data_IF_459063706695
#
_entry.id   IF_459063706695
#
_cell.length_a   1.000
_cell.length_b   1.000
_cell.length_c   1.000
_cell.angle_alpha   90.00
_cell.angle_beta   90.00
_cell.angle_gamma   90.00
#
_symmetry.space_group_name_H-M   'P 1'
#
loop_
_entity.id
_entity.type
_entity.pdbx_description
1 polymer ?
#
# COMPACT_ATOMS: atom_id res chain seq x y z
N UNK A 1 -10.81 -49.31 3.45
CA UNK A 1 -11.43 -47.79 2.77
C UNK A 1 -11.53 -46.72 3.21
N UNK A 2 -10.62 -45.48 3.06
CA UNK A 2 -10.35 -44.19 3.05
C UNK A 2 -11.47 -43.57 2.46
N UNK A 3 -12.55 -42.92 3.39
CA UNK A 3 -13.35 -41.78 2.55
C UNK A 3 -12.97 -41.39 2.16
N UNK A 4 -12.82 -40.67 0.68
CA UNK A 4 -12.48 -39.22 0.32
C UNK A 4 -13.23 -38.31 1.01
N UNK A 5 -12.43 -37.23 0.86
CA UNK A 5 -12.68 -35.89 1.39
C UNK A 5 -13.89 -35.57 0.48
N UNK A 6 -14.82 -35.03 1.45
CA UNK A 6 -15.96 -34.33 0.54
C UNK A 6 -15.49 -33.08 0.10
N UNK A 7 -16.29 -32.39 -0.57
CA UNK A 7 -16.34 -30.97 -1.31
C UNK A 7 -15.91 -30.01 -0.72
N UNK A 8 -16.74 -29.85 0.50
CA UNK A 8 -16.23 -28.97 1.66
C UNK A 8 -14.56 -29.43 1.91
N UNK A 9 -14.45 -30.31 2.29
CA UNK A 9 -12.99 -30.94 3.48
C UNK A 9 -12.41 -30.04 2.51
N UNK A 10 -12.29 -30.66 1.40
CA UNK A 10 -11.30 -30.26 0.18
C UNK A 10 -11.21 -28.75 0.06
N UNK A 11 -12.23 -27.63 -0.22
CA UNK A 11 -11.90 -26.60 -0.17
C UNK A 11 -11.19 -25.65 1.13
N UNK A 12 -12.00 -26.48 2.44
CA UNK A 12 -11.22 -25.99 3.49
C UNK A 12 -9.57 -26.28 3.74
N UNK A 13 -9.90 -27.39 3.00
CA UNK A 13 -7.92 -27.39 2.79
C UNK A 13 -7.18 -26.99 2.03
N UNK A 14 -7.85 -26.54 0.85
CA UNK A 14 -7.36 -25.47 -0.22
C UNK A 14 -6.87 -24.07 0.46
N UNK A 15 -8.18 -23.64 1.15
CA UNK A 15 -7.83 -22.41 1.75
C UNK A 15 -7.08 -22.08 2.86
N UNK A 16 -7.32 -22.97 3.60
CA UNK A 16 -5.94 -23.31 4.56
C UNK A 16 -4.39 -23.38 4.22
N UNK A 17 -4.40 -24.11 2.78
CA UNK A 17 -2.98 -24.20 2.35
C UNK A 17 -2.39 -22.58 1.88
N UNK A 18 -3.25 -22.07 1.08
CA UNK A 18 -3.11 -20.38 0.56
C UNK A 18 -2.80 -19.64 1.58
N UNK A 19 -3.68 -20.09 2.59
CA UNK A 19 -3.55 -19.03 3.87
C UNK A 19 -1.56 -19.08 4.06
N UNK A 20 -1.86 -20.61 4.26
CA UNK A 20 -0.18 -21.19 5.13
C UNK A 20 1.44 -20.65 4.18
N UNK A 21 0.88 -21.23 2.87
CA UNK A 21 2.28 -21.47 2.44
C UNK A 21 2.45 -20.31 1.07
N UNK A 22 1.24 -19.24 0.77
CA UNK A 22 1.76 -18.08 0.40
C UNK A 22 1.18 -16.87 1.16
N UNK A 23 2.07 -16.83 2.35
CA UNK A 23 1.81 -15.85 2.71
C UNK A 23 3.14 -15.08 2.95
N UNK A 24 3.38 -13.46 3.35
CA UNK A 24 4.54 -13.15 3.14
C UNK A 24 4.59 -12.02 4.63
N UNK A 25 6.06 -11.96 4.92
CA UNK A 25 5.84 -10.80 6.41
C UNK A 25 5.15 -9.41 5.71
N UNK A 26 4.50 -8.46 6.52
CA UNK A 26 4.42 -7.01 6.27
C UNK A 26 4.21 -6.47 7.68
N UNK A 27 4.36 -5.46 7.52
CA UNK A 27 4.31 -3.91 8.30
C UNK A 27 2.52 -3.42 8.36
N UNK A 28 2.22 -3.84 9.25
CA UNK A 28 0.51 -2.81 9.20
C UNK A 28 0.77 -1.44 9.53
N UNK A 29 0.23 -0.36 9.51
CA UNK A 29 0.46 0.59 9.56
C UNK A 29 -1.36 1.33 10.42
N UNK A 30 -1.27 1.58 11.13
CA UNK A 30 -2.60 2.25 11.92
C UNK A 30 -2.05 3.44 12.00
N UNK A 31 -2.72 4.65 11.31
CA UNK A 31 -2.81 6.01 12.05
C UNK A 31 -3.77 6.18 12.80
N UNK A 32 -3.14 7.34 13.53
CA UNK A 32 -3.53 8.22 14.95
C UNK A 32 -3.53 9.60 14.88
N UNK A 33 -5.06 9.83 14.44
CA UNK A 33 -5.30 11.28 13.91
C UNK A 33 -5.00 12.34 14.81
N UNK A 34 -5.12 13.54 14.53
CA UNK A 34 -4.90 14.66 15.56
C UNK A 34 -3.56 14.34 16.39
N UNK A 35 -2.38 13.98 16.34
CA UNK A 35 -2.10 13.54 16.99
C UNK A 35 -0.44 14.58 16.54
N UNK A 36 0.58 15.24 17.25
CA UNK A 36 1.12 15.79 17.70
C UNK A 36 2.84 15.02 16.91
N UNK A 37 3.30 15.89 15.90
CA UNK A 37 4.34 14.76 15.48
C UNK A 37 5.16 15.65 15.40
N UNK A 38 6.62 14.95 15.46
CA UNK A 38 8.26 15.87 15.52
C UNK A 38 8.19 15.15 13.60
N UNK A 39 9.40 16.63 13.66
CA UNK A 39 10.19 16.81 11.92
C UNK A 39 10.11 15.43 11.33
N UNK A 40 11.12 14.44 12.52
CA UNK A 40 11.41 13.31 12.38
C UNK A 40 10.84 12.20 12.51
N UNK A 41 9.53 11.90 12.94
CA UNK A 41 8.74 11.20 13.35
C UNK A 41 8.06 10.59 11.90
N UNK A 42 7.90 9.40 11.93
CA UNK A 42 6.89 8.95 11.02
C UNK A 42 5.28 9.31 10.94
N UNK A 43 5.13 10.04 9.75
CA UNK A 43 3.66 10.78 9.86
C UNK A 43 3.03 11.00 8.59
N UNK A 44 1.76 10.92 8.69
CA UNK A 44 1.06 11.49 7.24
C UNK A 44 0.48 12.63 7.46
N UNK A 45 0.60 13.60 5.82
CA UNK A 45 0.23 15.04 5.79
C UNK A 45 0.62 15.62 7.28
N UNK A 46 1.74 15.70 7.69
CA UNK A 46 2.14 16.33 9.06
C UNK A 46 2.84 17.07 8.53
N UNK A 47 4.32 17.54 9.86
CA UNK A 47 5.49 18.32 9.25
C UNK A 47 6.35 16.95 8.77
N UNK A 48 7.54 17.46 8.02
CA UNK A 48 8.67 16.68 7.59
C UNK A 48 9.88 17.14 7.75
N UNK A 49 10.29 15.71 7.52
CA UNK A 49 12.44 16.25 7.65
C UNK A 49 12.66 16.64 6.66
N UNK A 50 13.99 17.90 6.64
CA UNK A 50 14.17 18.45 4.96
C UNK A 50 15.62 19.18 5.60
N UNK A 51 16.69 18.19 5.19
CA UNK A 51 17.76 18.99 5.46
C UNK A 51 18.26 20.12 5.15
N UNK A 52 19.07 21.35 5.70
CA UNK A 52 19.39 22.39 5.17
C UNK A 52 19.99 22.80 4.13
N UNK A 53 20.69 21.58 3.49
CA UNK A 53 21.23 21.46 2.11
C UNK A 53 20.42 21.11 0.89
N UNK A 54 19.11 20.78 1.29
CA UNK A 54 18.16 20.74 -0.10
C UNK A 54 17.16 20.94 0.11
N UNK A 55 16.08 21.05 -1.35
CA UNK A 55 15.16 21.99 -1.39
C UNK A 55 13.89 20.96 -1.38
N UNK A 56 12.18 21.55 -1.29
CA UNK A 56 11.53 21.18 -1.24
C UNK A 56 11.19 20.59 -2.94
N UNK A 57 11.02 19.23 -3.06
CA UNK A 57 10.87 18.69 -4.24
C UNK A 57 10.37 19.54 -5.28
N UNK A 58 10.23 19.60 -6.46
CA UNK A 58 9.52 19.96 -7.94
C UNK A 58 9.38 18.67 -9.03
N UNK A 59 7.55 19.32 -9.55
CA UNK A 59 7.58 18.79 -10.62
C UNK A 59 8.99 19.49 -12.11
N UNK A 60 8.19 18.91 -13.11
CA UNK A 60 8.98 19.37 -14.16
C UNK A 60 8.75 21.07 -14.84
N UNK A 61 7.67 21.38 -14.27
CA UNK A 61 7.89 22.93 -14.13
C UNK A 61 8.14 23.58 -13.33
N UNK A 62 8.51 23.20 -12.03
CA UNK A 62 9.12 23.73 -11.35
C UNK A 62 8.02 24.17 -9.96
N UNK A 63 6.88 23.50 -9.89
CA UNK A 63 6.44 23.20 -9.31
C UNK A 63 5.91 22.35 -7.94
N UNK A 64 6.28 22.79 -6.59
CA UNK A 64 6.08 21.95 -5.80
C UNK A 64 5.10 21.00 -5.26
N UNK A 65 6.23 19.80 -5.17
CA UNK A 65 5.44 18.92 -4.44
C UNK A 65 4.83 18.77 -3.33
N UNK A 66 3.67 18.36 -3.30
CA UNK A 66 2.47 18.09 -1.89
C UNK A 66 3.27 16.93 -1.00
N UNK A 67 3.72 17.06 0.45
CA UNK A 67 4.22 16.57 1.04
C UNK A 67 3.17 15.05 1.47
N UNK A 68 3.08 13.81 1.52
CA UNK A 68 2.31 13.10 1.56
C UNK A 68 2.43 12.40 2.90
N UNK A 69 3.39 11.55 3.20
CA UNK A 69 4.16 10.95 4.19
C UNK A 69 5.69 10.95 4.34
N UNK A 70 5.87 10.72 5.70
CA UNK A 70 7.66 9.85 5.72
C UNK A 70 7.31 8.93 6.68
N UNK A 71 8.31 8.18 6.95
CA UNK A 71 8.84 6.98 7.50
C UNK A 71 10.18 7.08 8.08
N UNK A 72 10.02 7.17 9.20
CA UNK A 72 11.23 7.21 10.26
C UNK A 72 11.90 5.36 9.83
N UNK A 73 12.98 4.98 9.23
CA UNK A 73 13.29 3.50 9.43
C UNK A 73 13.27 3.12 10.84
N UNK A 74 13.91 3.81 11.95
CA UNK A 74 13.75 3.20 13.17
C UNK A 74 13.14 3.02 14.14
N UNK A 75 11.77 3.56 13.80
CA UNK A 75 10.23 3.62 14.22
C UNK A 75 9.66 1.80 13.67
N UNK A 76 10.45 1.53 12.79
CA UNK A 76 9.75 0.41 11.89
C UNK A 76 10.38 -1.17 12.89
N UNK A 77 9.38 -2.08 13.00
CA UNK A 77 9.76 -3.17 13.55
C UNK A 77 10.78 -4.15 12.93
N UNK A 78 11.12 -4.98 13.38
CA UNK A 78 12.37 -5.73 12.79
C UNK A 78 12.08 -5.99 11.32
N UNK A 79 12.75 -6.00 10.42
CA UNK A 79 12.18 -6.67 8.76
C UNK A 79 13.60 -6.45 8.16
N UNK A 80 13.04 -7.25 7.05
CA UNK A 80 14.42 -7.55 6.10
C UNK A 80 14.50 -6.57 4.71
N UNK A 81 13.08 -5.97 4.60
CA UNK A 81 12.75 -4.64 2.91
C UNK A 81 13.30 -3.68 3.29
N UNK A 82 13.20 -3.31 4.60
CA UNK A 82 13.36 -1.46 4.86
C UNK A 82 14.55 -1.19 5.29
N UNK A 83 15.58 -0.10 4.98
CA UNK A 83 17.19 0.44 5.83
C UNK A 83 16.44 0.52 7.29
N UNK A 84 17.36 0.10 8.39
CA UNK A 84 17.29 0.20 9.39
C UNK A 84 16.95 1.66 9.87
N UNK A 85 17.59 2.55 9.15
CA UNK A 85 17.96 4.10 9.97
C UNK A 85 17.44 4.76 8.74
N UNK A 86 17.34 5.92 9.28
CA UNK A 86 16.90 7.18 8.36
C UNK A 86 15.34 7.39 8.12
N UNK A 87 15.33 8.16 7.08
CA UNK A 87 13.90 8.85 6.67
C UNK A 87 13.66 8.45 5.64
N UNK A 88 12.37 7.53 5.04
CA UNK A 88 11.56 7.62 3.41
C UNK A 88 11.02 8.72 3.58
N UNK A 89 10.38 9.54 2.50
CA UNK A 89 9.44 10.30 1.81
C UNK A 89 8.78 9.89 0.80
N UNK A 90 7.25 10.18 0.83
CA UNK A 90 6.48 10.31 -0.16
C UNK A 90 6.13 11.51 -0.56
N UNK A 91 6.42 12.43 -2.03
CA UNK A 91 5.65 12.99 -2.10
C UNK A 91 5.24 13.00 -3.84
N UNK A 92 4.24 13.58 -3.60
CA UNK A 92 2.76 13.39 -4.84
C UNK A 92 2.46 15.01 -5.71
N UNK A 93 2.44 15.03 -6.86
CA UNK A 93 1.61 16.14 -7.52
C UNK A 93 0.36 16.09 -7.45
N UNK A 94 -0.82 16.77 -6.75
CA UNK A 94 -1.73 16.75 -6.30
C UNK A 94 -2.57 17.34 -7.75
N UNK A 95 -2.88 16.69 -8.73
CA UNK A 95 -3.74 16.82 -9.74
C UNK A 95 -5.05 17.00 -9.34
N UNK A 96 -5.81 17.66 -10.60
CA UNK A 96 -7.43 17.77 -10.14
C UNK A 96 -7.58 15.90 -10.42
N UNK A 97 -7.97 15.58 -9.78
CA UNK A 97 -8.26 13.95 -9.71
C UNK A 97 -9.74 14.30 -10.63
N UNK A 98 -10.23 14.92 -11.11
CA UNK A 98 -11.98 15.29 -11.17
C UNK A 98 -11.68 14.93 -12.73
N UNK A 99 -10.65 15.02 -13.81
CA UNK A 99 -10.22 14.86 -14.84
C UNK A 99 -9.87 13.78 -15.16
N UNK A 100 -10.27 12.63 -16.30
CA UNK A 100 -10.34 11.16 -16.96
C UNK A 100 -9.18 11.27 -16.51
N UNK A 101 -7.99 11.95 -16.75
CA UNK A 101 -6.36 12.14 -16.24
C UNK A 101 -6.14 12.29 -15.11
N UNK A 102 -6.58 12.09 -14.05
CA UNK A 102 -6.45 12.53 -12.58
C UNK A 102 -5.63 11.25 -12.04
N UNK A 103 -6.01 10.31 -12.34
CA UNK A 103 -5.15 9.33 -11.83
C UNK A 103 -3.70 8.98 -12.74
N UNK A 104 -4.04 9.08 -13.73
CA UNK A 104 -3.01 8.83 -15.14
C UNK A 104 -1.80 10.02 -14.56
N UNK A 105 -2.24 11.13 -14.24
CA UNK A 105 -0.95 11.95 -13.59
C UNK A 105 -0.14 12.34 -12.17
N UNK A 106 -0.90 11.27 -11.49
CA UNK A 106 -0.05 10.96 -10.03
C UNK A 106 0.81 9.07 -10.30
N UNK A 107 0.38 8.69 -11.44
CA UNK A 107 1.46 7.53 -11.71
C UNK A 107 2.28 7.91 -12.56
N UNK A 108 2.61 9.21 -13.30
CA UNK A 108 3.82 9.57 -13.78
C UNK A 108 4.83 9.77 -13.24
N UNK A 109 5.90 9.77 -13.11
CA UNK A 109 7.61 9.58 -12.38
C UNK A 109 7.92 11.35 -12.14
N UNK A 110 7.42 12.12 -13.71
CA UNK A 110 7.24 13.35 -12.64
C UNK A 110 6.88 14.39 -12.20
N UNK A 111 5.73 13.42 -11.32
CA UNK A 111 4.60 14.01 -10.70
C UNK A 111 4.68 13.34 -9.59
N UNK A 112 5.37 12.49 -8.76
CA UNK A 112 5.93 12.09 -7.55
C UNK A 112 7.42 11.26 -7.29
N UNK A 113 7.50 11.91 -5.69
CA UNK A 113 9.23 11.28 -5.42
C UNK A 113 9.36 10.67 -4.71
N UNK A 114 9.93 9.72 -3.98
CA UNK A 114 10.32 8.96 -3.11
C UNK A 114 11.80 9.18 -2.51
N UNK A 115 12.02 9.60 -1.43
CA UNK A 115 12.87 10.39 -1.30
C UNK A 115 13.85 9.40 -0.08
N UNK A 116 14.96 8.71 0.13
CA UNK A 116 15.56 8.70 1.16
C UNK A 116 16.75 8.98 1.84
N UNK A 117 16.53 9.39 2.77
CA UNK A 117 17.74 10.18 4.06
C UNK A 117 18.87 9.36 4.35
N UNK A 118 19.26 8.39 4.03
CA UNK A 118 20.16 7.83 5.29
C UNK A 118 20.69 7.67 6.88
N UNK A 119 20.41 9.49 6.85
CA UNK A 119 20.88 10.05 8.20
C UNK A 119 20.49 11.62 8.24
N UNK A 120 19.91 11.55 9.70
CA UNK A 120 19.54 12.72 10.46
C UNK A 120 20.74 13.53 10.29
N UNK A 121 20.59 14.73 9.37
CA UNK A 121 21.60 16.30 9.42
C UNK A 121 21.20 17.70 10.16
N UNK A 122 21.67 18.55 10.29
CA UNK A 122 21.09 19.89 9.84
C UNK A 122 19.89 20.18 9.39
N UNK A 123 18.22 20.00 9.68
CA UNK A 123 17.50 20.04 8.78
C UNK A 123 16.46 22.11 9.64
N UNK A 124 15.88 22.16 8.49
CA UNK A 124 14.65 23.22 9.02
C UNK A 124 13.69 22.67 10.23
N UNK A 125 13.42 23.73 11.03
CA UNK A 125 12.63 23.61 11.83
C UNK A 125 11.20 24.18 11.02
N UNK A 126 9.83 24.24 12.09
CA UNK A 126 8.87 24.03 11.83
C UNK A 126 8.41 25.50 10.96
N UNK A 127 9.10 26.56 11.60
CA UNK A 127 8.48 27.73 11.03
C UNK A 127 9.55 27.57 10.12
N UNK A 128 10.68 27.55 9.80
CA UNK A 128 11.59 27.94 8.44
C UNK A 128 10.65 27.18 7.32
N UNK A 129 10.23 25.76 7.49
CA UNK A 129 9.45 25.20 6.58
C UNK A 129 7.93 25.64 6.29
N UNK A 130 7.38 26.34 6.88
CA UNK A 130 6.26 26.92 6.66
C UNK A 130 6.78 28.22 5.96
N UNK A 131 7.81 28.66 5.98
CA UNK A 131 8.12 30.18 4.74
C UNK A 131 8.69 29.12 3.52
N UNK A 132 8.69 28.15 3.69
CA UNK A 132 9.72 27.83 1.83
C UNK A 132 8.42 26.91 1.48
N UNK A 133 7.98 26.54 1.86
CA UNK A 133 6.78 25.53 1.55
C UNK A 133 5.27 25.82 1.30
N UNK A 134 5.39 25.61 -0.08
CA UNK A 134 3.76 26.40 -0.60
C UNK A 134 3.66 25.75 -1.96
N UNK A 135 2.98 24.75 -1.51
CA UNK A 135 2.42 24.33 -2.07
C UNK A 135 0.54 24.25 -3.24
N UNK A 136 0.66 23.61 -4.19
CA UNK A 136 0.05 24.45 -4.64
C UNK A 136 -1.87 23.65 -4.38
N UNK A 137 -2.29 24.57 -3.58
CA UNK A 137 -3.24 24.28 -2.90
C UNK A 137 -4.80 24.48 -3.51
N UNK A 138 -5.07 24.91 -5.21
CA UNK A 138 -6.06 24.26 -6.24
C UNK A 138 -5.95 23.00 -5.99
N UNK A 139 -4.69 22.24 -6.10
CA UNK A 139 -4.94 20.69 -6.80
C UNK A 139 -4.54 19.96 -5.48
N UNK A 140 -5.47 20.17 -4.52
CA UNK A 140 -5.84 19.52 -3.86
C UNK A 140 -7.34 18.87 -4.05
N UNK A 141 -6.94 17.77 -4.94
CA UNK A 141 -8.15 16.61 -4.69
C UNK A 141 -9.11 16.36 -3.98
N UNK A 142 -9.88 15.86 -3.72
CA UNK A 142 -11.29 15.59 -2.55
C UNK A 142 -10.45 14.50 -1.69
N UNK A 143 -9.48 13.82 -2.37
CA UNK A 143 -9.06 12.27 -2.07
C UNK A 143 -8.40 13.00 -0.90
N UNK A 144 -7.28 13.93 -1.10
CA UNK A 144 -6.21 14.62 -0.51
C UNK A 144 -6.87 15.51 0.73
N UNK A 145 -8.20 15.82 0.63
CA UNK A 145 -8.68 16.99 1.28
C UNK A 145 -9.52 16.18 2.34
N UNK A 146 -9.96 14.99 2.10
CA UNK A 146 -10.22 14.24 3.18
C UNK A 146 -9.26 13.51 3.70
N UNK A 147 -8.04 13.55 3.86
CA UNK A 147 -6.86 12.79 4.33
C UNK A 147 -6.73 14.35 5.50
N UNK A 148 -6.65 15.12 4.65
CA UNK A 148 -6.10 16.01 5.21
C UNK A 148 -6.66 17.48 6.28
N UNK A 149 -8.38 16.60 6.53
CA UNK A 149 -8.65 17.18 7.57
C UNK A 149 -9.08 17.28 9.12
N UNK A 150 -8.87 15.81 8.84
CA UNK A 150 -7.94 14.90 10.39
C UNK A 150 -6.32 14.56 10.49
N UNK A 151 -5.69 15.73 9.97
CA UNK A 151 -4.10 15.52 9.77
C UNK A 151 -3.99 16.45 11.17
N UNK A 152 -2.41 16.37 11.33
CA UNK A 152 -1.72 15.01 11.33
C UNK A 152 -2.16 13.85 11.64
N UNK A 153 -1.20 12.90 11.12
CA UNK A 153 -1.63 11.56 11.42
C UNK A 153 0.03 10.57 11.86
N UNK A 154 0.07 10.46 13.09
CA UNK A 154 1.08 9.62 13.44
C UNK A 154 0.97 8.09 13.01
N UNK A 155 2.06 7.58 12.70
CA UNK A 155 2.13 5.84 12.19
C UNK A 155 2.49 5.11 13.08
N UNK A 156 1.42 4.18 13.91
CA UNK A 156 1.88 3.47 14.82
C UNK A 156 2.02 1.85 13.64
N UNK A 157 2.86 1.01 13.11
CA UNK A 157 3.62 -0.03 13.07
C UNK A 157 3.62 -1.28 13.60
N UNK A 158 3.33 -2.57 13.51
CA UNK A 158 2.78 -4.12 13.69
C UNK A 158 3.28 -4.93 12.74
N UNK A 159 4.14 -5.64 12.78
CA UNK A 159 4.98 -6.99 12.07
C UNK A 159 3.75 -7.69 12.63
N UNK A 160 3.10 -8.39 10.42
CA UNK A 160 2.01 -9.25 10.80
C UNK A 160 2.54 -10.08 9.42
N UNK A 161 1.23 -10.82 9.07
CA UNK A 161 1.72 -11.62 8.05
C UNK A 161 0.37 -11.35 7.42
N UNK A 162 0.68 -11.42 5.54
CA UNK A 162 -0.83 -10.98 5.07
C UNK A 162 -0.50 -12.74 3.85
N UNK A 163 -1.52 -13.24 3.75
CA UNK A 163 -1.48 -14.33 2.75
C UNK A 163 -1.93 -13.85 1.15
N UNK A 164 -1.81 -14.01 0.39
CA UNK A 164 -2.08 -13.87 -1.33
C UNK A 164 -4.09 -13.78 -1.11
N UNK A 165 -4.30 -12.67 -1.68
CA UNK A 165 -5.87 -12.00 -1.65
C UNK A 165 -6.29 -12.14 -3.09
N UNK A 166 -7.70 -12.55 -3.04
CA UNK A 166 -8.30 -12.27 -4.62
C UNK A 166 -8.10 -11.25 -5.52
N UNK A 167 -7.43 -9.82 -4.78
CA UNK A 167 -7.07 -8.58 -5.57
C UNK A 167 -5.73 -8.95 -5.84
N UNK A 168 -4.77 -9.70 -5.76
CA UNK A 168 -3.39 -9.87 -5.69
C UNK A 168 -3.34 -10.27 -7.50
N UNK A 169 -2.67 -9.57 -8.41
CA UNK A 169 -2.85 -10.12 -9.97
C UNK A 169 -1.85 -11.67 -9.86
N UNK A 170 -1.60 -11.92 -9.10
CA UNK A 170 -0.97 -14.07 -9.09
C UNK A 170 -1.97 -14.37 -8.26
N UNK A 171 -3.20 -13.89 -7.92
CA UNK A 171 -3.82 -14.64 -7.18
C UNK A 171 -4.72 -15.86 -8.06
N UNK A 172 -4.93 -15.71 -9.44
CA UNK A 172 -5.47 -16.65 -10.22
C UNK A 172 -4.41 -17.74 -10.40
N UNK A 173 -2.86 -17.02 -10.61
CA UNK A 173 -2.43 -18.38 -11.57
C UNK A 173 -2.08 -19.43 -10.07
N UNK A 174 -1.77 -19.09 -8.53
CA UNK A 174 -1.88 -19.56 -7.75
C UNK A 174 -2.97 -20.26 -7.25
N UNK A 175 -4.21 -19.80 -7.21
CA UNK A 175 -5.51 -21.06 -6.67
C UNK A 175 -5.51 -21.78 -7.84
N UNK A 176 -5.30 -21.39 -9.28
CA UNK A 176 -5.39 -22.42 -9.97
C UNK A 176 -4.93 -23.57 -10.01
N UNK A 177 -3.11 -23.18 -9.83
CA UNK A 177 -2.36 -24.26 -9.25
C UNK A 177 -2.26 -25.11 -8.01
N UNK A 178 -2.84 -24.69 -7.36
CA UNK A 178 -3.17 -25.12 -5.64
C UNK A 178 -5.03 -25.99 -6.08
N UNK A 179 -5.78 -25.87 -6.80
CA UNK A 179 -6.89 -26.14 -6.88
C UNK A 179 -6.92 -27.37 -7.78
N UNK A 180 -5.90 -27.75 -8.47
CA UNK A 180 -5.49 -29.01 -9.31
C UNK A 180 -5.43 -29.99 -8.43
N UNK A 181 -4.28 -29.96 -7.14
CA UNK A 181 -4.01 -30.50 -6.12
C UNK A 181 -5.12 -31.16 -5.43
N UNK A 182 -6.24 -30.74 -5.47
CA UNK A 182 -7.50 -31.08 -4.55
C UNK A 182 -8.46 -31.61 -5.50
N UNK A 183 -8.58 -31.34 -6.46
CA UNK A 183 -9.56 -31.47 -7.61
C UNK A 183 -9.08 -31.81 -8.69
N UNK A 184 -9.47 -33.19 -9.67
CA UNK A 184 -8.83 -33.78 -10.82
C UNK A 184 -9.33 -32.95 -12.05
N UNK A 185 -10.11 -31.85 -12.00
CA UNK A 185 -10.59 -30.69 -13.30
C UNK A 185 -9.86 -29.66 -13.14
N UNK A 186 -9.75 -29.31 -14.22
CA UNK A 186 -9.03 -27.85 -14.72
C UNK A 186 -10.20 -26.88 -14.85
N UNK A 187 -10.83 -26.39 -13.21
CA UNK A 187 -11.55 -25.38 -13.51
C UNK A 187 -10.77 -23.89 -13.33
N UNK A 188 -10.66 -23.00 -13.67
CA UNK A 188 -10.46 -21.90 -13.48
C UNK A 188 -11.16 -21.22 -12.44
N UNK A 189 -10.80 -20.29 -11.86
CA UNK A 189 -11.80 -19.24 -10.64
C UNK A 189 -12.99 -18.86 -10.96
N UNK A 190 -12.64 -18.16 -12.85
CA UNK A 190 -13.86 -17.94 -13.23
C UNK A 190 -14.68 -18.63 -13.21
N UNK A 191 -14.50 -20.03 -14.75
CA UNK A 191 -15.45 -21.01 -14.70
C UNK A 191 -15.99 -21.67 -13.17
N UNK A 192 -14.85 -21.42 -11.72
CA UNK A 192 -15.43 -21.59 -10.96
C UNK A 192 -17.01 -20.99 -10.10
N UNK A 193 -16.60 -19.58 -10.73
CA UNK A 193 -18.25 -18.55 -10.40
C UNK A 193 -19.22 -18.98 -11.21
N UNK A 194 -19.15 -19.50 -12.40
CA UNK A 194 -20.40 -19.80 -13.57
C UNK A 194 -20.88 -21.32 -13.12
N UNK A 195 -19.94 -22.50 -12.76
CA UNK A 195 -20.25 -23.43 -12.10
C UNK A 195 -21.00 -23.92 -10.84
N UNK A 196 -19.55 -23.33 -9.47
CA UNK A 196 -20.35 -23.27 -8.17
C UNK A 196 -19.96 -21.76 -7.41
N UNK A 197 -20.94 -21.37 -7.96
CA UNK A 197 -21.39 -19.99 -7.65
C UNK A 197 -21.11 -19.74 -5.78
N UNK A 198 -21.58 -20.31 -4.96
CA UNK A 198 -21.54 -20.29 -3.70
C UNK A 198 -20.32 -20.85 -2.78
N UNK A 199 -19.42 -21.76 -3.78
CA UNK A 199 -18.29 -21.88 -3.73
C UNK A 199 -16.78 -21.14 -3.76
N UNK A 200 -17.80 -20.48 -4.69
CA UNK A 200 -16.14 -19.63 -5.17
C UNK A 200 -16.54 -18.48 -4.12
N UNK A 201 -17.79 -17.91 -4.12
CA UNK A 201 -18.07 -16.41 -3.08
C UNK A 201 -17.67 -16.75 -1.59
N UNK A 202 -17.78 -18.29 -1.19
CA UNK A 202 -16.80 -18.55 0.02
C UNK A 202 -15.72 -18.62 -0.26
N UNK A 203 -14.74 -19.12 -0.86
CA UNK A 203 -12.94 -19.09 -0.73
C UNK A 203 -12.83 -17.48 -1.01
N UNK A 204 -13.42 -17.21 -1.64
CA UNK A 204 -13.38 -15.37 -2.08
C UNK A 204 -13.27 -14.44 -0.58
N UNK A 205 -14.40 -14.87 -0.02
CA UNK A 205 -14.89 -14.19 0.99
C UNK A 205 -13.47 -14.71 2.49
N UNK A 206 -13.07 -16.02 2.46
CA UNK A 206 -12.30 -16.54 3.67
C UNK A 206 -10.77 -15.60 3.26
N UNK A 207 -10.54 -15.51 1.62
CA UNK A 207 -9.00 -15.45 1.39
C UNK A 207 -9.15 -13.54 1.44
N UNK A 208 -10.50 -12.84 1.50
CA UNK A 208 -9.92 -11.48 1.31
C UNK A 208 -9.71 -11.52 2.84
N UNK A 209 -8.85 -9.71 2.70
CA UNK A 209 -8.08 -9.33 4.00
C UNK A 209 -8.70 -7.78 3.94
N UNK A 210 -9.06 -7.22 5.06
CA UNK A 210 -9.84 -6.19 4.95
C UNK A 210 -8.38 -5.11 4.64
N UNK A 211 -8.42 -3.93 3.49
CA UNK A 211 -7.47 -2.97 2.77
C UNK A 211 -6.59 -2.11 4.14
N UNK A 212 -5.60 -2.41 4.47
CA UNK A 212 -4.86 -1.82 5.38
C UNK A 212 -3.62 -1.20 4.92
N UNK A 213 -3.66 0.00 5.59
CA UNK A 213 -2.08 0.99 4.69
C UNK A 213 -0.94 -0.18 5.25
N UNK A 214 -0.05 -0.54 4.58
CA UNK A 214 0.79 -1.95 4.94
C UNK A 214 2.16 -1.64 4.17
N UNK A 215 3.30 -1.74 4.81
CA UNK A 215 4.76 -1.72 3.54
C UNK A 215 4.84 -3.49 3.67
N UNK A 216 5.12 -3.60 2.21
CA UNK A 216 5.63 -4.99 1.84
C UNK A 216 4.00 -5.98 1.47
N UNK A 217 4.42 -7.28 1.59
CA UNK A 217 3.16 -8.28 1.09
C UNK A 217 2.56 -8.31 -0.20
N UNK A 218 1.10 -8.66 -0.58
CA UNK A 218 0.97 -8.95 -1.40
C UNK A 218 -0.26 -7.25 -1.99
N UNK A 219 0.06 -6.79 -3.23
CA UNK A 219 -1.15 -5.71 -3.86
C UNK A 219 -2.55 -5.94 -3.74
N UNK A 220 -3.15 -5.00 -3.10
CA UNK A 220 -4.59 -4.83 -3.20
C UNK A 220 -4.94 -3.85 -4.39
N UNK A 221 -5.39 -4.16 -5.16
CA UNK A 221 -6.02 -3.12 -6.72
C UNK A 221 -7.51 -3.34 -6.70
N UNK A 222 -8.09 -2.28 -6.62
CA UNK A 222 -9.22 -1.97 -6.98
C UNK A 222 -9.87 -2.49 -8.40
N UNK A 223 -8.96 -2.94 -9.31
CA UNK A 223 -9.37 -3.41 -10.40
C UNK A 223 -8.55 -4.48 -10.86
N UNK A 224 -9.44 -5.63 -10.60
CA UNK A 224 -8.99 -7.28 -11.18
C UNK A 224 -8.12 -7.33 -12.41
N UNK A 225 -7.04 -7.78 -12.26
CA UNK A 225 -6.01 -8.01 -13.14
C UNK A 225 -4.92 -6.61 -14.00
N UNK A 226 -4.87 -5.97 -13.32
CA UNK A 226 -3.62 -5.02 -13.46
C UNK A 226 -2.53 -5.38 -12.81
N UNK A 227 -1.46 -6.17 -13.61
CA UNK A 227 -0.21 -6.36 -13.03
C UNK A 227 0.15 -5.17 -13.12
N UNK A 228 0.80 -4.59 -11.72
CA UNK A 228 1.57 -3.11 -11.57
C UNK A 228 2.71 -3.62 -12.66
N UNK A 229 3.55 -4.08 -12.64
CA UNK A 229 4.71 -4.51 -14.17
C UNK A 229 4.54 -3.85 -15.66
N UNK A 230 3.05 -4.11 -15.99
CA UNK A 230 2.94 -3.08 -16.72
C UNK A 230 2.42 -1.44 -17.02
N UNK A 231 2.28 -0.94 -15.57
CA UNK A 231 2.01 0.17 -15.54
C UNK A 231 3.25 0.94 -15.63
N UNK A 232 4.65 0.47 -16.00
CA UNK A 232 6.15 1.44 -16.16
C UNK A 232 6.41 1.06 -16.98
#
# INVERSE_FOLDING_TARGET
MRKGLTMEEKVNALIKEIKQEENKETIAIKLIPNTKVSLTSSNVAGVFYLPKTDSIPVNENGEQLMYLAQINCEELPANNIYPKTGIIQFWIFGGDVNTDSGLGKCTSDINKRVIYYPTIKEHYNVEELADIYRPNEAVRGELISSICKNAPFAMVFEKTKQWVTPQDFRFEKIFDEKWKKYFANNISLSSLFDIYYETASYILDELYTENHIQIGGYGIFSEFHIDPRRCF
#
